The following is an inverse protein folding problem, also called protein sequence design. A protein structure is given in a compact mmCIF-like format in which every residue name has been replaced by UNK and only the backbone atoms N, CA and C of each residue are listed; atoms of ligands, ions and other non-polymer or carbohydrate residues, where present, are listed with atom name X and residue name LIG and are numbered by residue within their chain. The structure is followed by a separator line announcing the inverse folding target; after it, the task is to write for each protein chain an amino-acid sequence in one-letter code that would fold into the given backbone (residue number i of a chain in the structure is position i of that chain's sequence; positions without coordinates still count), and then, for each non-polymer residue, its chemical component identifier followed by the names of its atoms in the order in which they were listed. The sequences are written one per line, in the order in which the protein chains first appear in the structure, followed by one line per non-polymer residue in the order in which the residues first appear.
data_IF_753575258469
#
_entry.id   IF_753575258469
#
_cell.length_a   1.000
_cell.length_b   1.000
_cell.length_c   1.000
_cell.angle_alpha   90.00
_cell.angle_beta   90.00
_cell.angle_gamma   90.00
#
_symmetry.space_group_name_H-M   'P 1'
#
loop_
_entity.id
_entity.type
_entity.pdbx_description
1 polymer ?
#
# COMPACT_ATOMS: atom_id res chain seq x y z
N UNK A 1 0.40 -53.60 1.06
CA UNK A 1 -0.76 -52.38 0.45
C UNK A 1 -0.49 -51.70 1.71
N UNK A 2 0.61 -50.35 0.96
CA UNK A 2 1.28 -49.16 1.67
C UNK A 2 -0.09 -48.22 1.04
N UNK A 3 -0.58 -47.39 1.95
CA UNK A 3 -1.59 -46.27 1.83
C UNK A 3 -0.81 -44.92 1.17
N UNK A 4 -0.35 -45.11 0.24
CA UNK A 4 0.20 -43.31 -0.08
C UNK A 4 -0.99 -42.56 0.27
N UNK A 5 -0.32 -41.77 1.28
CA UNK A 5 -0.50 -40.31 1.75
C UNK A 5 -0.71 -39.08 0.68
N UNK A 6 -1.73 -38.77 0.03
CA UNK A 6 -1.05 -37.72 -0.99
C UNK A 6 -1.12 -35.98 0.20
N UNK A 7 -0.10 -35.56 0.06
CA UNK A 7 0.92 -34.47 0.38
C UNK A 7 -0.10 -33.42 -0.85
N UNK A 8 -1.43 -33.34 -0.79
CA UNK A 8 -1.88 -32.02 -1.73
C UNK A 8 -1.82 -31.07 -0.78
N UNK A 9 -1.30 -30.54 0.09
CA UNK A 9 -1.34 -29.13 0.42
C UNK A 9 0.05 -28.24 0.43
N UNK A 10 0.19 -28.36 -1.22
CA UNK A 10 1.02 -27.43 -1.84
C UNK A 10 0.22 -25.46 -1.69
N UNK A 11 0.38 -25.07 -0.73
CA UNK A 11 0.38 -23.78 0.02
C UNK A 11 0.67 -22.94 -1.33
N UNK A 12 -0.27 -22.46 -2.49
CA UNK A 12 0.54 -21.64 -3.49
C UNK A 12 1.29 -20.22 -2.94
N UNK A 13 2.10 -20.66 -2.71
CA UNK A 13 3.32 -19.51 -2.05
C UNK A 13 3.17 -18.57 -3.43
N UNK A 14 2.29 -17.10 -2.98
CA UNK A 14 2.17 -16.27 -4.12
C UNK A 14 3.65 -15.32 -4.14
N UNK A 15 4.26 -15.53 -5.24
CA UNK A 15 5.11 -14.42 -6.33
C UNK A 15 4.91 -13.19 -5.96
N UNK A 16 3.88 -12.38 -5.48
CA UNK A 16 3.55 -11.04 -5.10
C UNK A 16 2.43 -10.82 -4.69
N UNK A 17 2.64 -9.72 -3.73
CA UNK A 17 1.07 -8.88 -3.44
C UNK A 17 1.10 -8.07 -4.26
N UNK A 18 -0.34 -7.87 -5.19
CA UNK A 18 -0.42 -7.03 -6.02
C UNK A 18 -1.21 -5.60 -5.32
N UNK A 19 -0.70 -4.60 -5.27
CA UNK A 19 -1.52 -3.33 -4.12
C UNK A 19 -1.88 -2.50 -5.25
N UNK A 20 -2.98 -1.69 -5.60
CA UNK A 20 -3.50 -0.82 -6.61
C UNK A 20 -3.42 0.45 -5.43
N UNK A 21 -2.98 1.32 -6.43
CA UNK A 21 -3.36 2.88 -6.02
C UNK A 21 -4.33 3.78 -6.78
N UNK A 22 -5.67 4.05 -5.98
CA UNK A 22 -6.98 4.75 -6.20
C UNK A 22 -7.03 6.56 -5.97
N UNK A 23 -7.12 7.21 -6.86
CA UNK A 23 -7.73 8.42 -6.44
C UNK A 23 -7.50 9.53 -7.00
N UNK A 24 -7.78 10.75 -7.20
CA UNK A 24 -7.89 12.22 -8.57
C UNK A 24 -6.52 11.94 -8.89
N UNK A 25 -6.73 12.66 -9.93
CA UNK A 25 -5.46 13.04 -11.06
C UNK A 25 -4.39 13.85 -9.58
N UNK A 26 -3.32 14.00 -9.89
CA UNK A 26 -2.72 14.88 -8.93
C UNK A 26 -2.37 14.85 -7.63
N UNK A 27 -3.12 14.20 -6.55
CA UNK A 27 -3.01 13.85 -5.73
C UNK A 27 -1.56 13.21 -4.97
N UNK A 28 -0.97 12.45 -6.27
CA UNK A 28 0.22 12.17 -6.18
C UNK A 28 0.97 10.63 -5.17
N UNK A 29 -0.35 9.71 -6.17
CA UNK A 29 -0.10 8.24 -6.09
C UNK A 29 1.34 8.06 -6.75
N UNK A 30 1.89 8.12 -7.81
CA UNK A 30 3.07 8.03 -8.20
C UNK A 30 4.41 8.72 -7.29
N UNK A 31 4.11 10.05 -6.91
CA UNK A 31 4.87 10.78 -6.03
C UNK A 31 5.37 9.82 -4.94
N UNK A 32 4.00 9.16 -4.16
CA UNK A 32 4.35 8.25 -2.97
C UNK A 32 4.95 7.27 -3.51
N UNK A 33 4.77 6.01 -4.70
CA UNK A 33 5.76 5.26 -5.28
C UNK A 33 6.97 4.86 -5.31
N UNK A 34 7.20 6.82 -6.40
CA UNK A 34 9.19 6.81 -6.01
C UNK A 34 9.58 6.91 -5.04
N UNK A 35 8.54 7.86 -3.97
CA UNK A 35 9.34 8.04 -2.77
C UNK A 35 9.22 6.94 -2.08
N UNK A 36 8.61 5.90 -2.06
CA UNK A 36 8.87 4.16 -0.96
C UNK A 36 9.49 3.60 -1.78
N UNK A 37 9.82 3.29 -3.30
CA UNK A 37 10.48 2.34 -3.97
C UNK A 37 11.91 2.71 -4.31
N UNK A 38 11.64 4.17 -4.93
CA UNK A 38 13.23 4.82 -5.74
C UNK A 38 13.81 5.87 -4.58
N UNK A 39 13.44 5.70 -3.21
CA UNK A 39 13.83 6.57 -2.83
C UNK A 39 13.82 8.64 -3.27
N UNK A 40 13.18 8.88 -4.38
CA UNK A 40 12.92 10.02 -4.90
C UNK A 40 11.74 10.48 -5.11
N UNK A 41 11.85 11.99 -5.10
CA UNK A 41 10.64 12.75 -5.09
C UNK A 41 11.29 13.67 -6.11
N UNK A 42 9.99 14.24 -7.16
CA UNK A 42 10.00 14.88 -8.40
C UNK A 42 9.09 15.29 -8.15
N UNK A 43 8.52 16.79 -8.82
CA UNK A 43 7.56 17.91 -8.59
C UNK A 43 6.75 17.83 -9.43
N UNK A 44 7.23 17.28 -10.91
CA UNK A 44 6.61 17.40 -12.24
C UNK A 44 7.10 16.18 -12.87
N UNK A 45 5.86 15.39 -12.54
CA UNK A 45 5.91 14.18 -13.42
C UNK A 45 4.97 14.23 -14.79
N UNK A 46 6.05 14.76 -15.64
CA UNK A 46 5.64 15.02 -16.93
C UNK A 46 5.77 13.61 -17.99
N UNK A 47 4.95 13.08 -18.48
CA UNK A 47 4.61 11.88 -19.88
C UNK A 47 4.66 10.69 -19.16
N UNK A 48 3.77 10.65 -18.32
CA UNK A 48 3.49 8.83 -17.69
C UNK A 48 2.59 8.17 -18.57
N UNK A 49 2.57 7.27 -18.67
CA UNK A 49 1.64 6.16 -19.13
C UNK A 49 0.50 5.71 -18.23
N UNK A 50 -0.50 4.82 -18.60
CA UNK A 50 -1.92 5.42 -17.88
C UNK A 50 -1.52 4.28 -16.43
N UNK A 51 -0.85 3.23 -17.00
CA UNK A 51 -0.53 2.70 -16.00
C UNK A 51 1.05 2.08 -15.90
N UNK A 52 1.62 2.32 -14.75
CA UNK A 52 2.91 2.31 -14.10
C UNK A 52 3.05 0.71 -13.03
N UNK A 53 3.73 0.22 -13.12
CA UNK A 53 3.99 -0.81 -12.50
C UNK A 53 5.77 -1.04 -11.48
N UNK A 54 5.25 -0.67 -10.24
CA UNK A 54 6.70 -0.89 -9.47
C UNK A 54 6.57 -1.75 -8.67
N UNK A 55 7.71 -2.19 -8.70
CA UNK A 55 8.17 -3.79 -7.96
C UNK A 55 9.28 -3.42 -6.39
N UNK A 56 8.83 -3.89 -5.44
CA UNK A 56 9.71 -3.84 -4.19
C UNK A 56 10.05 -4.92 -3.76
N UNK A 57 10.94 -5.28 -3.06
CA UNK A 57 11.61 -6.89 -2.43
C UNK A 57 11.33 -6.05 -0.93
N UNK A 58 10.66 -6.54 0.05
CA UNK A 58 10.85 -6.31 1.69
C UNK A 58 11.14 -7.20 2.28
N UNK A 59 11.62 -7.30 3.52
CA UNK A 59 11.92 -8.31 4.40
C UNK A 59 10.96 -7.73 5.83
N UNK A 60 9.88 -8.88 6.21
CA UNK A 60 9.26 -8.63 7.01
C UNK A 60 9.49 -10.08 7.99
N UNK A 61 9.64 -9.66 9.15
CA UNK A 61 10.35 -11.17 10.62
C UNK A 61 11.51 -11.58 9.80
N UNK A 62 10.95 -12.93 9.13
CA UNK A 62 12.47 -13.75 8.46
C UNK A 62 12.07 -14.37 6.81
N UNK A 63 10.98 -13.74 6.42
CA UNK A 63 10.74 -13.72 5.57
C UNK A 63 10.84 -12.63 4.70
N UNK A 64 10.81 -12.84 3.16
CA UNK A 64 11.03 -11.87 2.14
C UNK A 64 9.95 -12.27 1.02
N UNK A 65 8.99 -10.73 0.73
CA UNK A 65 7.96 -10.84 0.21
C UNK A 65 7.89 -9.58 -0.81
N UNK A 66 7.73 -10.14 -2.23
CA UNK A 66 7.64 -9.17 -3.07
C UNK A 66 6.19 -8.61 -3.44
N UNK A 67 6.23 -7.22 -3.54
CA UNK A 67 5.10 -6.36 -3.77
C UNK A 67 5.41 -5.53 -5.38
N UNK A 68 4.40 -5.50 -5.78
CA UNK A 68 3.67 -5.13 -7.13
C UNK A 68 2.81 -3.83 -6.50
N UNK A 69 2.97 -2.97 -7.11
CA UNK A 69 2.10 -1.70 -6.72
C UNK A 69 1.53 -1.22 -8.54
N UNK A 70 0.64 -1.18 -8.51
CA UNK A 70 -0.26 -0.28 -9.67
C UNK A 70 -0.73 0.99 -9.69
N UNK A 71 0.36 1.74 -10.55
CA UNK A 71 -0.09 3.17 -10.41
C UNK A 71 -0.72 3.72 -11.04
N UNK A 72 -2.45 4.09 -11.21
CA UNK A 72 -3.18 4.22 -11.86
C UNK A 72 -3.56 5.87 -11.95
N UNK A 73 -2.56 6.52 -13.20
CA UNK A 73 -2.59 7.85 -13.27
C UNK A 73 -4.28 8.51 -13.51
N UNK A 74 -4.86 7.66 -14.86
CA UNK A 74 -5.72 8.20 -15.03
C UNK A 74 -6.97 6.72 -15.25
N UNK A 75 -7.85 6.88 -14.37
CA UNK A 75 -9.09 5.49 -14.78
C UNK A 75 -9.73 6.48 -16.21
N UNK A 76 -10.20 6.10 -17.04
CA UNK A 76 -10.82 6.06 -18.62
C UNK A 76 -12.21 5.76 -18.10
N UNK A 77 -12.57 4.90 -17.32
CA UNK A 77 -14.10 4.35 -17.21
C UNK A 77 -14.74 3.95 -18.46
N UNK A 78 -13.90 3.33 -19.60
CA UNK A 78 -14.08 3.04 -20.88
C UNK A 78 -13.45 1.22 -20.72
N UNK A 79 -14.07 0.33 -20.26
CA UNK A 79 -14.21 -1.00 -19.69
C UNK A 79 -12.84 -1.45 -20.50
N UNK A 80 -11.84 -1.11 -20.23
CA UNK A 80 -10.40 -1.81 -20.62
C UNK A 80 -9.91 -2.80 -19.91
N UNK A 81 -10.36 -3.40 -20.37
CA UNK A 81 -10.47 -5.40 -19.81
C UNK A 81 -8.88 -5.21 -19.15
N UNK A 82 -7.81 -4.62 -19.64
CA UNK A 82 -6.25 -4.65 -18.64
C UNK A 82 -6.86 -3.76 -17.47
N UNK A 83 -7.74 -3.04 -17.01
CA UNK A 83 -7.53 -1.97 -16.19
C UNK A 83 -8.67 -2.83 -15.03
N UNK A 84 -9.77 -4.12 -15.64
CA UNK A 84 -10.66 -4.60 -14.74
C UNK A 84 -9.67 -5.66 -14.15
N UNK A 85 -9.28 -6.52 -14.90
CA UNK A 85 -8.09 -7.51 -14.57
C UNK A 85 -7.43 -7.31 -13.18
N UNK A 86 -6.88 -6.13 -13.59
CA UNK A 86 -6.03 -5.49 -12.49
C UNK A 86 -6.59 -5.66 -10.73
N UNK A 87 -8.13 -4.67 -11.15
CA UNK A 87 -8.73 -5.11 -9.94
C UNK A 87 -8.85 -6.51 -9.26
N UNK A 88 -9.47 -7.43 -10.14
CA UNK A 88 -9.87 -8.54 -9.71
C UNK A 88 -8.68 -9.26 -9.14
N UNK A 89 -7.57 -8.86 -9.55
CA UNK A 89 -6.41 -9.78 -9.24
C UNK A 89 -5.83 -9.24 -8.33
N UNK A 90 -5.79 -7.70 -7.71
CA UNK A 90 -5.13 -7.33 -6.18
C UNK A 90 -5.70 -7.36 -5.38
N UNK A 91 -4.41 -7.67 -4.26
CA UNK A 91 -4.32 -8.02 -2.73
C UNK A 91 -5.39 -6.83 -1.95
N UNK A 92 -4.40 -5.48 -1.93
CA UNK A 92 -4.33 -4.70 -1.13
C UNK A 92 -4.95 -3.25 -2.12
N UNK A 93 -5.47 -2.27 -1.74
CA UNK A 93 -6.17 -0.90 -2.13
C UNK A 93 -5.46 0.08 -0.89
N UNK A 94 -4.88 1.14 -2.17
CA UNK A 94 -4.35 2.29 -1.35
C UNK A 94 -5.27 2.93 -1.64
N UNK A 95 -6.30 4.02 -1.16
CA UNK A 95 -6.85 4.93 -1.18
C UNK A 95 -5.85 6.30 -0.89
N UNK A 96 -5.81 7.14 -2.53
CA UNK A 96 -4.93 8.39 -2.23
C UNK A 96 -5.86 9.62 -2.65
N UNK A 97 -5.86 10.52 -1.25
CA UNK A 97 -5.76 11.82 -1.50
C UNK A 97 -5.04 12.96 -1.20
N UNK A 98 -5.33 14.45 -0.99
CA UNK A 98 -4.06 15.36 -0.80
C UNK A 98 -4.90 16.89 -0.35
N UNK A 99 -3.99 17.13 0.98
CA UNK A 99 -4.94 17.87 1.84
C UNK A 99 -4.85 19.12 0.37
N UNK A 100 -4.60 19.77 -0.76
CA UNK A 100 -4.63 21.13 -1.28
C UNK A 100 -5.54 20.50 -2.30
N UNK A 101 -6.78 19.44 -2.10
CA UNK A 101 -7.69 19.33 -2.93
C UNK A 101 -8.44 18.42 -2.43
N UNK A 102 -9.82 19.18 -2.13
CA UNK A 102 -10.95 18.71 -1.87
C UNK A 102 -11.94 18.16 -2.13
N UNK A 103 -11.31 17.90 -3.29
CA UNK A 103 -12.69 17.26 -3.78
C UNK A 103 -12.02 15.54 -4.21
N UNK A 104 -10.25 15.76 -3.67
CA UNK A 104 -9.87 13.97 -3.83
C UNK A 104 -10.60 13.55 -2.33
N UNK A 105 -10.76 14.18 -1.54
CA UNK A 105 -11.74 13.65 0.09
C UNK A 105 -13.28 13.38 -0.32
N UNK A 106 -13.75 14.29 -1.33
CA UNK A 106 -15.14 13.89 -1.75
C UNK A 106 -15.42 12.88 -2.75
N UNK A 107 -14.50 12.65 -3.16
CA UNK A 107 -14.40 11.82 -4.89
C UNK A 107 -13.95 9.84 -4.08
N UNK A 108 -13.38 9.75 -2.90
CA UNK A 108 -13.34 9.23 -2.09
C UNK A 108 -14.61 7.74 -2.29
N UNK A 109 -15.52 8.84 -1.37
CA UNK A 109 -16.86 7.25 -2.30
C UNK A 109 -17.31 6.72 -4.02
N UNK A 110 -16.62 7.69 -4.57
CA UNK A 110 -17.08 7.36 -5.96
C UNK A 110 -16.40 6.13 -5.93
N UNK A 111 -14.63 6.48 -5.54
CA UNK A 111 -13.93 5.39 -6.51
C UNK A 111 -14.12 4.13 -5.09
N UNK A 112 -14.69 4.01 -3.88
CA UNK A 112 -15.07 3.08 -3.40
C UNK A 112 -16.30 2.38 -3.89
N UNK A 113 -17.14 2.88 -4.26
CA UNK A 113 -18.67 2.61 -5.11
C UNK A 113 -18.04 2.06 -6.38
N UNK A 114 -17.03 2.43 -7.14
CA UNK A 114 -16.79 2.28 -8.39
C UNK A 114 -15.77 0.78 -8.26
N UNK A 115 -14.98 -0.11 -7.58
CA UNK A 115 -14.40 -0.37 -6.83
C UNK A 115 -15.46 -1.67 -6.58
N UNK A 116 -16.46 -1.75 -5.80
CA UNK A 116 -17.39 -2.50 -5.54
C UNK A 116 -17.92 -3.24 -6.81
N UNK A 117 -18.38 -3.00 -7.64
CA UNK A 117 -18.49 -3.07 -9.13
C UNK A 117 -17.59 -4.08 -9.72
N UNK A 118 -16.10 -4.30 -9.23
CA UNK A 118 -15.25 -4.97 -10.18
C UNK A 118 -15.21 -6.00 -8.79
N UNK A 119 -14.67 -6.23 -8.10
CA UNK A 119 -14.16 -6.40 -6.33
C UNK A 119 -15.09 -6.88 -5.42
N UNK A 120 -14.94 -7.58 -4.52
CA UNK A 120 -15.14 -7.73 -3.08
C UNK A 120 -14.10 -7.07 -2.18
N UNK A 121 -14.62 -5.89 -1.60
CA UNK A 121 -13.93 -5.14 -1.03
C UNK A 121 -13.39 -5.99 0.21
N UNK A 122 -14.75 -6.67 0.73
CA UNK A 122 -14.36 -7.40 2.36
C UNK A 122 -13.36 -8.43 2.31
N UNK A 123 -12.94 -9.12 0.95
CA UNK A 123 -11.46 -9.74 0.63
C UNK A 123 -10.24 -9.01 0.19
N UNK A 124 -10.26 -7.58 0.40
CA UNK A 124 -9.13 -6.81 0.12
C UNK A 124 -8.68 -6.10 1.47
N UNK A 125 -7.18 -5.77 1.88
CA UNK A 125 -6.61 -5.07 2.76
C UNK A 125 -6.43 -3.62 2.39
N UNK A 126 -7.00 -2.50 2.85
CA UNK A 126 -7.36 -1.54 2.05
C UNK A 126 -6.71 -0.20 3.33
N UNK A 127 -5.83 0.81 2.73
CA UNK A 127 -5.61 1.94 3.45
C UNK A 127 -6.14 3.18 2.84
N UNK A 128 -5.99 4.45 3.52
CA UNK A 128 -6.33 6.00 3.51
C UNK A 128 -4.90 6.57 3.38
N UNK A 129 -4.40 7.12 2.49
CA UNK A 129 -3.41 7.81 2.18
C UNK A 129 -3.41 9.45 1.77
N UNK A 130 -3.03 10.16 2.90
CA UNK A 130 -3.42 11.83 2.84
C UNK A 130 -2.35 12.58 2.49
N UNK A 131 -2.34 12.51 1.78
CA UNK A 131 -1.02 13.32 1.06
C UNK A 131 -0.62 14.79 1.01
N UNK A 132 0.70 15.31 0.85
CA UNK A 132 1.33 16.59 1.07
C UNK A 132 1.03 17.14 2.13
N UNK A 133 1.15 16.67 3.52
CA UNK A 133 1.31 17.11 4.94
C UNK A 133 1.98 18.08 5.44
N UNK A 134 3.27 18.10 4.27
CA UNK A 134 4.33 19.08 4.21
C UNK A 134 3.99 20.60 3.80
N UNK A 135 2.74 20.39 3.33
CA UNK A 135 2.11 21.89 3.03
C UNK A 135 1.97 22.90 4.26
N UNK A 136 2.13 24.24 4.62
CA UNK A 136 2.38 24.93 5.50
C UNK A 136 1.15 25.67 5.31
N UNK A 137 0.61 25.87 4.09
CA UNK A 137 -0.36 26.96 3.39
C UNK A 137 -1.25 25.72 2.35
N UNK A 138 -2.73 26.47 2.09
CA UNK A 138 -3.22 25.93 1.22
C UNK A 138 -3.71 24.54 1.21
N UNK A 139 -3.65 24.24 2.36
CA UNK A 139 -4.49 22.87 3.06
C UNK A 139 -5.82 23.47 3.00
N UNK A 140 -6.63 22.40 2.30
CA UNK A 140 -8.11 22.68 2.15
C UNK A 140 -8.91 21.56 2.58
N UNK A 141 -8.53 20.50 3.48
CA UNK A 141 -8.99 19.58 4.08
C UNK A 141 -9.07 19.90 5.43
N UNK A 142 -9.73 19.70 6.45
CA UNK A 142 -9.69 20.07 7.88
C UNK A 142 -9.49 18.12 8.71
N UNK A 143 -9.14 18.34 9.62
CA UNK A 143 -8.83 16.87 10.29
C UNK A 143 -10.16 16.52 10.61
N UNK A 144 -11.44 17.11 11.10
CA UNK A 144 -12.68 16.80 11.46
C UNK A 144 -13.34 15.97 10.11
N UNK A 145 -12.76 16.71 8.96
CA UNK A 145 -13.80 15.89 7.38
C UNK A 145 -13.16 14.82 7.19
N UNK A 146 -11.62 14.40 7.68
CA UNK A 146 -10.79 12.97 7.49
C UNK A 146 -11.46 12.12 8.58
N UNK A 147 -11.50 11.80 9.73
CA UNK A 147 -11.90 11.34 10.86
C UNK A 147 -13.26 10.83 10.63
N UNK A 148 -14.00 11.90 10.12
CA UNK A 148 -15.38 11.78 9.66
C UNK A 148 -15.62 10.99 8.19
N UNK A 149 -14.85 11.07 7.27
CA UNK A 149 -14.68 10.35 6.27
C UNK A 149 -14.18 9.00 6.34
N UNK A 150 -13.38 8.48 7.25
CA UNK A 150 -12.80 7.81 7.72
C UNK A 150 -13.48 6.76 8.27
N UNK A 151 -14.48 6.92 9.28
CA UNK A 151 -15.34 6.24 9.95
C UNK A 151 -16.77 5.92 9.01
N UNK A 152 -17.00 6.95 8.25
CA UNK A 152 -18.07 6.13 6.98
C UNK A 152 -17.81 5.47 6.08
N UNK A 153 -16.63 5.11 5.15
CA UNK A 153 -15.76 4.24 5.14
C UNK A 153 -14.86 2.95 5.77
N UNK A 154 -15.09 3.25 6.85
CA UNK A 154 -14.48 1.93 7.73
C UNK A 154 -12.63 1.96 7.23
N UNK A 155 -11.99 2.83 7.06
CA UNK A 155 -10.59 3.19 6.36
C UNK A 155 -9.75 3.45 7.39
N UNK A 156 -8.56 3.11 8.18
CA UNK A 156 -7.42 3.68 8.69
C UNK A 156 -6.85 4.47 7.75
N UNK A 157 -6.37 5.55 7.92
CA UNK A 157 -5.88 6.85 7.53
C UNK A 157 -4.49 7.01 7.98
N UNK A 158 -3.69 7.46 6.65
CA UNK A 158 -2.26 8.14 7.65
C UNK A 158 -1.79 9.16 6.77
N UNK A 159 -1.38 10.25 7.09
CA UNK A 159 -1.53 11.76 6.68
C UNK A 159 0.00 11.49 6.18
N UNK A 160 0.37 11.62 4.83
CA UNK A 160 1.84 11.46 4.44
C UNK A 160 2.50 12.29 3.10
N UNK A 161 3.74 12.68 3.49
CA UNK A 161 4.42 13.52 2.46
C UNK A 161 5.17 12.54 1.35
N UNK A 162 4.55 12.72 0.26
CA UNK A 162 5.55 12.79 -1.05
C UNK A 162 6.86 13.20 -0.81
N UNK A 163 6.51 14.22 -0.37
CA UNK A 163 8.02 15.82 -0.49
C UNK A 163 9.17 14.98 0.23
N UNK A 164 8.91 14.87 1.92
CA UNK A 164 9.74 14.63 2.70
C UNK A 164 9.70 12.66 2.78
N UNK A 165 8.82 11.92 2.51
CA UNK A 165 8.96 10.62 2.83
C UNK A 165 7.92 10.10 4.45
N UNK A 166 7.67 11.10 5.18
CA UNK A 166 6.70 11.32 6.53
C UNK A 166 5.50 9.69 6.14
N UNK A 167 6.06 9.34 7.11
CA UNK A 167 4.70 8.16 7.20
C UNK A 167 4.55 7.53 5.86
N UNK A 168 4.98 7.60 5.33
CA UNK A 168 4.70 6.77 3.71
C UNK A 168 4.78 4.72 3.90
N UNK A 169 5.95 4.88 4.58
CA UNK A 169 6.29 3.76 4.71
C UNK A 169 5.30 3.11 6.27
N UNK A 170 5.08 3.55 6.80
CA UNK A 170 4.20 2.95 8.20
C UNK A 170 2.59 2.70 7.13
N UNK A 171 2.32 3.80 6.39
CA UNK A 171 1.07 3.86 5.93
C UNK A 171 0.99 1.97 4.99
N UNK A 172 2.18 2.01 4.12
CA UNK A 172 2.12 0.81 3.30
C UNK A 172 2.11 -0.30 4.01
N UNK A 173 3.12 -0.53 5.13
CA UNK A 173 3.21 -1.27 6.02
C UNK A 173 1.92 -2.01 6.63
N UNK A 174 1.08 -1.17 7.02
CA UNK A 174 -0.14 -1.44 7.16
C UNK A 174 -0.89 -2.46 6.78
N UNK A 175 -0.93 -2.17 5.17
CA UNK A 175 -1.20 -2.81 4.05
C UNK A 175 -0.73 -3.93 4.46
N UNK A 176 0.12 -4.04 3.72
CA UNK A 176 1.10 -5.27 3.58
C UNK A 176 1.37 -6.18 5.02
N UNK A 177 1.77 -6.38 6.37
CA UNK A 177 1.64 -6.86 7.39
C UNK A 177 -0.20 -7.36 7.38
N UNK A 178 -1.07 -6.60 7.02
CA UNK A 178 -2.63 -7.72 6.83
C UNK A 178 -2.54 -8.57 6.11
N UNK A 179 -2.06 -7.95 4.73
CA UNK A 179 -2.05 -9.40 3.81
C UNK A 179 -1.00 -10.16 3.96
N UNK A 180 -0.17 -10.24 4.70
CA UNK A 180 0.94 -11.58 4.91
C UNK A 180 -0.06 -12.47 5.97
N UNK A 181 -0.26 -11.36 7.00
CA UNK A 181 -0.89 -12.12 8.32
C UNK A 181 -2.35 -13.14 7.83
N UNK A 182 -2.99 -12.59 6.76
CA UNK A 182 -4.15 -13.18 6.30
C UNK A 182 -3.38 -14.29 5.22
N UNK A 183 -2.75 -14.77 4.56
CA UNK A 183 -1.39 -15.45 3.98
C UNK A 183 -1.04 -16.53 4.73
N UNK A 184 -0.85 -16.17 6.09
CA UNK A 184 -0.13 -17.42 6.89
C UNK A 184 -1.51 -17.64 7.89
N UNK A 185 -2.90 -17.27 7.71
CA UNK A 185 -3.90 -17.60 8.77
C UNK A 185 -3.40 -17.23 9.96
N UNK A 186 -2.72 -16.29 10.39
CA UNK A 186 -2.04 -15.76 11.70
C UNK A 186 -3.34 -14.98 12.11
N UNK A 187 -4.25 -15.01 13.18
CA UNK A 187 -5.06 -14.10 13.88
C UNK A 187 -3.73 -13.02 14.25
N UNK A 188 -4.23 -11.66 14.57
CA UNK A 188 -3.72 -10.57 14.88
C UNK A 188 -4.17 -10.60 16.20
N UNK A 189 -3.14 -11.33 17.24
CA UNK A 189 -3.24 -10.84 18.62
C UNK A 189 -3.12 -9.03 18.83
N UNK A 190 -3.97 -8.34 19.39
CA UNK A 190 -3.55 -7.22 19.95
C UNK A 190 -2.21 -7.16 20.83
N UNK A 191 -0.87 -7.32 20.09
CA UNK A 191 0.18 -7.09 20.99
C UNK A 191 0.69 -5.70 21.24
N UNK A 192 -0.08 -4.71 21.83
CA UNK A 192 0.35 -3.82 22.37
C UNK A 192 1.87 -4.07 23.18
N UNK A 193 2.53 -4.40 22.49
CA UNK A 193 3.68 -4.71 23.17
C UNK A 193 5.06 -4.73 22.70
N UNK A 194 5.34 -3.40 21.91
CA UNK A 194 6.59 -3.54 21.59
C UNK A 194 7.52 -1.94 22.04
N UNK A 195 7.24 -2.15 23.32
CA UNK A 195 8.59 -1.35 23.87
C UNK A 195 9.79 -1.91 23.46
N UNK A 196 10.49 -0.91 23.26
CA UNK A 196 11.85 -0.60 23.56
C UNK A 196 13.10 -1.32 24.13
N UNK A 197 13.52 -2.30 23.88
CA UNK A 197 15.12 -2.87 23.76
C UNK A 197 16.37 -2.51 23.37
N UNK A 198 16.45 -1.10 23.71
CA UNK A 198 18.18 -0.71 23.21
C UNK A 198 18.35 -1.33 24.42
N UNK A 199 19.46 -2.30 24.28
CA UNK A 199 20.52 -1.93 24.77
C UNK A 199 21.82 -3.24 24.44
N UNK A 200 22.88 -2.72 23.88
CA UNK A 200 24.64 -3.13 23.52
C UNK A 200 24.43 -4.43 23.66
N UNK A 201 25.28 -5.09 21.80
CA UNK A 201 26.35 -5.57 22.27
C UNK A 201 26.91 -5.97 20.75
N UNK A 202 27.76 -4.99 20.50
CA UNK A 202 28.83 -5.04 19.41
C UNK A 202 29.98 -6.31 19.60
N UNK A 203 29.28 -7.17 18.58
CA UNK A 203 29.85 -7.94 17.40
C UNK A 203 30.20 -8.34 16.38
N UNK A 204 30.95 -7.98 16.12
CA UNK A 204 31.36 -8.23 13.98
C UNK A 204 31.03 -9.77 13.77
N UNK A 205 30.74 -9.83 12.72
CA UNK A 205 30.46 -11.02 12.13
C UNK A 205 30.48 -10.55 10.14
N UNK A 206 31.51 -10.82 9.36
CA UNK A 206 31.71 -10.76 7.87
C UNK A 206 30.90 -10.20 7.01
N UNK A 207 30.85 -9.57 6.60
CA UNK A 207 29.90 -9.73 5.26
C UNK A 207 29.82 -10.13 4.28
N UNK A 208 29.38 -11.47 4.06
CA UNK A 208 29.09 -11.49 2.60
C UNK A 208 28.82 -11.47 1.67
N UNK A 209 29.13 -10.58 0.25
CA UNK A 209 28.30 -9.97 -1.01
C UNK A 209 27.22 -10.91 -1.01
N UNK A 210 26.14 -10.21 -0.68
CA UNK A 210 24.70 -10.69 -1.66
C UNK A 210 22.99 -10.31 -1.31
N UNK A 211 22.64 -9.57 -1.89
CA UNK A 211 21.71 -9.01 -2.01
C UNK A 211 20.27 -7.97 -0.81
N UNK A 212 20.80 -7.39 -1.24
CA UNK A 212 20.33 -5.70 -0.15
C UNK A 212 18.90 -6.18 0.00
N UNK A 213 18.23 -6.47 1.04
CA UNK A 213 16.94 -6.59 1.49
C UNK A 213 17.05 -5.28 2.46
N UNK A 214 15.65 -4.26 1.84
CA UNK A 214 15.12 -3.44 2.44
C UNK A 214 14.32 -4.15 4.09
N UNK A 215 14.98 -3.95 5.00
CA UNK A 215 14.46 -3.98 6.21
C UNK A 215 13.78 -2.90 6.84
N UNK A 216 12.12 -3.33 7.42
CA UNK A 216 10.93 -2.44 8.00
C UNK A 216 11.61 -2.97 9.14
#
# INVERSE_FOLDING_TARGET
MKSELNDDNLSIVKDYFNIVLVGNPSVGKTSILEKYVNNAFQANLENKKLIEIYKKQICLYTNSYKLKFWDITKFIGNNDISEIDMFYNCDGIIFVSSYDDKSSLENLNIWYQLLIEYVDLSTKEMVWLINKKDLNEGKVITEEQIEKKSKDLQLDYYEVSAKSGENIEEGIKKVVKKLILRCNDIEENDDNSFESSTADSANSIDIEEGKSCSIF
#
